data_IF_195338126061
#
_entry.id   IF_195338126061
#
_cell.length_a   1.000
_cell.length_b   1.000
_cell.length_c   1.000
_cell.angle_alpha   90.00
_cell.angle_beta   90.00
_cell.angle_gamma   90.00
#
_symmetry.space_group_name_H-M   'P 1'
#
loop_
_entity.id
_entity.type
_entity.pdbx_description
1 polymer ?
#
# COMPACT_ATOMS: atom_id res chain seq x y z
N UNK A 1 4.04 -1.59 -8.38
CA UNK A 1 2.71 -2.68 -8.98
C UNK A 1 1.82 -2.30 -8.01
N UNK A 2 0.64 -2.52 -9.11
CA UNK A 2 -0.82 -2.95 -8.59
C UNK A 2 -1.25 -4.21 -7.64
N UNK A 3 -0.49 -5.26 -7.30
CA UNK A 3 -1.07 -6.50 -7.16
C UNK A 3 0.45 -6.70 -5.93
N UNK A 4 0.13 -7.77 -5.10
CA UNK A 4 0.50 -8.23 -3.85
C UNK A 4 0.49 -9.76 -3.58
N UNK A 5 1.55 -10.57 -3.41
CA UNK A 5 1.98 -12.01 -2.81
C UNK A 5 1.36 -12.11 -1.07
N UNK A 6 1.24 -11.20 -0.54
CA UNK A 6 0.75 -11.23 0.80
C UNK A 6 -0.44 -11.16 1.21
N UNK A 7 -1.04 -12.26 1.44
CA UNK A 7 -2.47 -12.47 1.72
C UNK A 7 -2.57 -13.73 2.73
N UNK A 8 -3.64 -14.00 3.10
CA UNK A 8 -3.70 -15.17 4.18
C UNK A 8 -4.17 -15.94 3.74
N UNK A 9 -3.66 -17.50 3.22
CA UNK A 9 -3.59 -18.90 3.19
C UNK A 9 -5.30 -18.97 2.75
N UNK A 10 -5.91 -19.10 3.89
CA UNK A 10 -7.26 -18.88 3.37
C UNK A 10 -7.99 -18.08 1.91
N UNK A 11 -7.39 -17.02 1.82
CA UNK A 11 -8.03 -16.10 0.20
C UNK A 11 -7.08 -16.43 -1.00
N UNK A 12 -6.30 -17.65 -0.71
CA UNK A 12 -5.25 -18.00 -1.80
C UNK A 12 -6.26 -18.68 -3.17
N UNK A 13 -5.97 -18.15 -4.05
CA UNK A 13 -6.59 -18.95 -5.10
C UNK A 13 -5.82 -19.46 -5.69
N UNK A 14 -5.94 -20.97 -6.57
CA UNK A 14 -4.87 -21.35 -7.09
C UNK A 14 -4.83 -20.72 -8.61
N UNK A 15 -3.59 -20.88 -9.08
CA UNK A 15 -3.26 -20.10 -10.47
C UNK A 15 -1.92 -20.79 -11.31
N UNK A 16 -1.85 -22.26 -10.51
CA UNK A 16 -0.95 -23.31 -11.34
C UNK A 16 -1.51 -24.56 -11.44
N UNK A 17 -0.74 -25.34 -11.59
CA UNK A 17 -0.54 -27.36 -11.49
C UNK A 17 -0.71 -27.52 -10.69
N UNK A 18 -1.02 -29.16 -9.73
CA UNK A 18 -0.26 -29.14 -8.81
C UNK A 18 1.28 -30.33 -9.42
N UNK A 19 2.27 -29.38 -8.30
CA UNK A 19 3.48 -29.92 -8.47
C UNK A 19 4.15 -28.89 -9.07
N UNK A 20 3.71 -27.61 -9.64
CA UNK A 20 4.53 -26.50 -10.03
C UNK A 20 5.43 -26.11 -9.54
N UNK A 21 6.64 -25.67 -10.43
CA UNK A 21 7.86 -25.12 -9.79
C UNK A 21 7.58 -23.48 -9.29
N UNK A 22 8.64 -23.28 -8.74
CA UNK A 22 8.42 -21.50 -8.13
C UNK A 22 8.75 -20.53 -9.66
N UNK A 23 9.57 -21.24 -10.37
CA UNK A 23 9.73 -20.84 -11.25
C UNK A 23 8.93 -20.31 -12.18
N UNK A 24 8.25 -21.61 -12.73
CA UNK A 24 7.19 -21.66 -13.82
C UNK A 24 5.77 -20.88 -12.76
N UNK A 25 5.59 -21.29 -11.65
CA UNK A 25 4.77 -20.24 -11.13
C UNK A 25 4.87 -18.62 -11.65
N UNK A 26 5.87 -18.51 -10.74
CA UNK A 26 6.25 -16.72 -10.87
C UNK A 26 6.23 -16.42 -12.70
N UNK A 27 6.73 -17.17 -13.78
CA UNK A 27 7.11 -16.93 -14.86
C UNK A 27 5.28 -17.26 -15.37
N UNK A 28 4.23 -17.31 -14.67
CA UNK A 28 2.78 -17.10 -14.83
C UNK A 28 2.31 -16.02 -14.09
N UNK A 29 3.14 -15.07 -13.58
CA UNK A 29 2.61 -13.91 -13.56
C UNK A 29 1.93 -14.11 -11.82
N UNK A 30 1.98 -15.51 -11.44
CA UNK A 30 1.48 -15.81 -9.65
C UNK A 30 2.40 -15.60 -8.46
N UNK A 31 1.90 -16.15 -7.75
CA UNK A 31 2.51 -16.09 -5.87
C UNK A 31 3.50 -17.53 -5.94
N UNK A 32 4.13 -17.74 -5.32
CA UNK A 32 4.41 -19.01 -4.50
C UNK A 32 5.01 -18.96 -3.12
N UNK A 33 4.37 -19.60 -2.44
CA UNK A 33 4.68 -19.99 -1.30
C UNK A 33 4.03 -21.60 -0.83
N UNK A 34 5.18 -21.95 -0.15
CA UNK A 34 4.94 -23.90 0.25
C UNK A 34 5.09 -24.18 1.82
N UNK A 35 4.73 -22.92 2.57
CA UNK A 35 5.05 -22.88 3.67
C UNK A 35 3.88 -23.28 4.82
N UNK A 36 2.57 -23.46 3.84
CA UNK A 36 1.45 -23.66 4.10
C UNK A 36 1.03 -24.72 3.59
N UNK A 37 0.65 -26.06 4.14
CA UNK A 37 -0.46 -27.31 3.60
C UNK A 37 -1.08 -27.31 3.39
N UNK A 38 -1.96 -27.90 2.42
CA UNK A 38 -3.55 -27.73 2.57
C UNK A 38 -4.28 -26.55 1.70
N UNK A 39 -3.47 -25.24 1.64
CA UNK A 39 -3.55 -24.07 0.70
C UNK A 39 -3.16 -24.30 -0.85
N UNK A 40 -3.29 -23.86 -1.77
CA UNK A 40 -2.39 -23.66 -3.21
C UNK A 40 -1.26 -23.09 -2.82
N UNK A 41 0.26 -23.44 -3.51
CA UNK A 41 1.04 -22.97 -3.42
C UNK A 41 1.55 -21.72 -4.64
N UNK A 42 0.87 -22.62 -5.38
CA UNK A 42 0.73 -21.25 -6.61
C UNK A 42 -0.30 -20.21 -6.79
N UNK A 43 -0.44 -19.43 -6.33
CA UNK A 43 -2.13 -18.77 -6.45
C UNK A 43 -1.92 -16.88 -6.95
N UNK A 44 -3.06 -16.93 -7.62
CA UNK A 44 -3.20 -15.24 -7.98
C UNK A 44 -2.72 -14.39 -6.91
N UNK A 45 -2.17 -13.31 -7.74
CA UNK A 45 -1.43 -12.10 -7.05
C UNK A 45 -3.14 -11.13 -6.62
N UNK A 46 -3.26 -10.41 -5.41
CA UNK A 46 -4.18 -9.83 -4.96
C UNK A 46 -4.21 -8.67 -5.01
N UNK A 47 -4.83 -7.30 -5.60
CA UNK A 47 -5.00 -6.31 -5.90
C UNK A 47 -4.51 -5.66 -4.57
N UNK A 48 -3.41 -4.92 -4.26
CA UNK A 48 -3.02 -3.89 -3.31
C UNK A 48 -4.37 -2.78 -3.05
N UNK A 49 -5.16 -2.99 -2.01
CA UNK A 49 -5.78 -2.01 -1.71
C UNK A 49 -4.79 -0.68 -0.26
N UNK A 50 -4.28 0.60 -1.20
CA UNK A 50 -3.54 1.28 -0.68
C UNK A 50 -4.95 2.27 0.22
N UNK A 51 -4.28 3.13 1.19
CA UNK A 51 -5.13 4.35 1.57
C UNK A 51 -4.26 5.19 2.18
N UNK A 52 -4.80 6.65 1.83
CA UNK A 52 -4.24 8.18 2.25
C UNK A 52 -4.18 8.03 3.60
N UNK A 53 -3.54 8.37 4.09
CA UNK A 53 -3.19 8.25 5.66
C UNK A 53 -2.54 9.97 6.01
N UNK A 54 -3.05 11.12 6.89
CA UNK A 54 -2.80 12.37 7.13
C UNK A 54 -1.36 11.58 8.20
N UNK A 55 -0.53 11.98 8.41
CA UNK A 55 0.78 11.47 9.29
C UNK A 55 0.32 12.74 10.60
N UNK A 56 -0.16 12.13 11.76
CA UNK A 56 -0.28 12.53 12.74
C UNK A 56 1.02 13.35 13.70
N UNK A 57 2.35 12.62 13.49
CA UNK A 57 3.41 13.33 13.45
C UNK A 57 4.12 14.24 13.00
N UNK A 58 3.90 15.19 13.58
CA UNK A 58 4.60 16.77 12.98
C UNK A 58 6.17 16.43 12.50
N UNK A 59 6.84 15.96 12.63
CA UNK A 59 8.09 15.64 12.80
C UNK A 59 8.13 15.08 11.15
N UNK A 60 6.97 14.15 10.58
CA UNK A 60 7.22 13.33 9.45
C UNK A 60 6.63 14.07 8.35
N UNK A 61 6.42 14.90 8.33
CA UNK A 61 5.02 15.99 7.48
C UNK A 61 6.18 16.83 6.81
N UNK A 62 5.89 15.66 5.18
CA UNK A 62 6.85 16.77 4.09
C UNK A 62 5.57 17.46 3.53
N UNK A 63 6.64 18.71 3.10
CA UNK A 63 5.60 19.86 2.95
C UNK A 63 5.18 19.78 1.48
N UNK A 64 3.72 19.80 1.60
CA UNK A 64 3.00 20.03 -0.15
C UNK A 64 2.33 21.08 -0.20
N UNK A 65 2.88 22.55 0.49
CA UNK A 65 2.02 23.77 -0.37
C UNK A 65 3.32 24.73 0.13
N UNK A 66 2.87 25.96 0.84
CA UNK A 66 3.78 27.22 0.86
C UNK A 66 3.01 27.74 1.75
N UNK A 67 4.19 28.48 2.27
CA UNK A 67 3.22 29.40 3.92
C UNK A 67 2.17 30.13 3.37
N UNK A 68 1.18 30.09 4.22
CA UNK A 68 -0.31 30.63 4.04
C UNK A 68 -0.86 30.36 3.10
N UNK A 69 -0.86 29.14 2.48
CA UNK A 69 -1.86 28.32 1.79
C UNK A 69 -3.29 28.29 2.87
N UNK A 70 -4.52 28.04 2.24
CA UNK A 70 -5.59 27.66 2.82
C UNK A 70 -5.64 26.14 2.88
N UNK A 71 -6.62 25.99 4.16
CA UNK A 71 -6.66 24.64 4.54
C UNK A 71 -7.48 23.94 3.23
N UNK A 72 -8.47 24.47 2.59
CA UNK A 72 -9.00 24.20 1.00
C UNK A 72 -8.38 23.95 0.26
N UNK A 73 -7.30 24.70 -0.01
CA UNK A 73 -6.47 24.72 -1.27
C UNK A 73 -5.49 23.64 -1.15
N UNK A 74 -5.13 22.82 0.29
CA UNK A 74 -4.02 21.87 0.70
C UNK A 74 -4.70 21.10 0.06
N UNK A 75 -5.89 20.97 0.57
CA UNK A 75 -6.50 19.60 0.51
C UNK A 75 -7.01 19.50 -1.09
N UNK A 76 -7.46 20.13 -1.54
CA UNK A 76 -7.82 20.42 -3.53
C UNK A 76 -6.15 20.00 -4.10
N UNK A 77 -5.45 20.02 -3.73
CA UNK A 77 -3.93 19.26 -3.71
C UNK A 77 -4.05 17.77 -3.84
N UNK A 78 -4.82 17.45 -2.80
CA UNK A 78 -4.81 16.01 -2.47
C UNK A 78 -3.85 15.80 -1.36
N UNK A 79 -3.63 17.03 -0.58
CA UNK A 79 -2.48 16.91 0.89
C UNK A 79 -3.89 16.78 2.08
N UNK A 80 -2.74 16.64 2.87
CA UNK A 80 -3.55 16.57 4.08
C UNK A 80 -3.38 18.54 5.25
N UNK A 81 -4.00 18.80 5.37
CA UNK A 81 -4.03 19.90 6.56
C UNK A 81 -4.00 20.11 8.18
N UNK A 82 -3.19 20.58 8.74
CA UNK A 82 -2.80 20.64 9.78
C UNK A 82 -2.25 21.90 10.72
N UNK A 83 -2.72 22.92 10.89
CA UNK A 83 -1.99 24.12 11.41
C UNK A 83 -0.77 23.82 12.59
N UNK A 84 -1.31 23.22 13.28
CA UNK A 84 0.21 22.91 14.26
C UNK A 84 0.75 21.64 14.65
N UNK A 85 2.26 21.66 15.35
CA UNK A 85 2.55 22.62 15.76
C UNK A 85 3.42 24.00 15.11
N UNK A 86 3.21 25.23 15.21
CA UNK A 86 4.53 25.78 14.23
C UNK A 86 5.56 25.24 13.65
N UNK A 87 6.68 26.15 12.85
CA UNK A 87 7.92 25.73 12.61
C UNK A 87 7.81 24.04 12.10
N UNK A 88 7.17 23.99 11.27
CA UNK A 88 6.28 22.43 10.76
C UNK A 88 5.36 22.59 9.87
N UNK A 89 5.07 22.46 8.13
CA UNK A 89 4.61 22.32 7.39
C UNK A 89 3.32 22.03 7.66
N UNK A 90 2.45 22.74 7.78
CA UNK A 90 0.86 22.95 7.78
C UNK A 90 0.27 21.96 6.89
N UNK A 91 0.47 22.40 5.80
CA UNK A 91 0.09 21.40 4.06
C UNK A 91 1.37 20.63 3.61
N UNK A 92 0.88 19.29 3.97
CA UNK A 92 1.35 18.41 3.87
C UNK A 92 1.11 17.16 3.33
N UNK A 93 2.08 16.15 2.94
CA UNK A 93 1.74 14.73 1.77
C UNK A 93 1.29 13.89 3.04
N UNK A 94 -0.23 13.02 2.35
CA UNK A 94 0.06 11.67 3.08
C UNK A 94 0.67 10.84 3.08
N UNK A 95 0.88 10.46 4.15
CA UNK A 95 0.95 8.51 3.48
C UNK A 95 0.24 7.60 2.80
N UNK A 96 0.97 6.95 2.25
CA UNK A 96 0.15 5.57 1.60
C UNK A 96 0.40 4.09 2.31
N UNK A 97 -0.22 4.20 2.89
CA UNK A 97 -0.56 2.54 3.94
C UNK A 97 -1.20 1.32 2.67
N UNK A 98 -0.89 0.17 2.91
CA UNK A 98 -1.58 -0.76 2.64
C UNK A 98 -2.09 -1.23 3.56
N UNK A 99 -3.78 -1.85 2.92
CA UNK A 99 -4.93 -1.70 4.31
C UNK A 99 -4.89 -3.15 4.28
#
# INVERSE_FOLDING_TARGET
AKCQCKMAPSERKNCGYPGISLAECSKAGCCFNDSVAGVPWCFAPKPKKVKKVCPNNPHARANCGFPGISAEACERKGCCFKAQPAGVPWCFYPHMVEE
#
